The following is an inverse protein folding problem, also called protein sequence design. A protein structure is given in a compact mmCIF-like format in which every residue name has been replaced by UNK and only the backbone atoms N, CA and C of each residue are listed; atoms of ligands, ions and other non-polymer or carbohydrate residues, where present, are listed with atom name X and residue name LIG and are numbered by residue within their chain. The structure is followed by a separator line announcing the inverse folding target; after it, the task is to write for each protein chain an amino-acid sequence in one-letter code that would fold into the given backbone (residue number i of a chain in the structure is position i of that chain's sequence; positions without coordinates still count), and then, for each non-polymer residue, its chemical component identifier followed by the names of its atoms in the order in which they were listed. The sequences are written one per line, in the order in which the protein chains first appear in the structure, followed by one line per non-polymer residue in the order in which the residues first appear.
data_IF_862147449313
#
_entry.id   IF_862147449313
#
_cell.length_a   1.000
_cell.length_b   1.000
_cell.length_c   1.000
_cell.angle_alpha   90.00
_cell.angle_beta   90.00
_cell.angle_gamma   90.00
#
_symmetry.space_group_name_H-M   'P 1'
#
loop_
_entity.id
_entity.type
_entity.pdbx_description
1 polymer ?
#
# COMPACT_ATOMS: atom_id res chain seq x y z
N UNK A 1 -9.20 26.53 19.22
CA UNK A 1 -9.11 26.71 17.65
C UNK A 1 -8.43 24.79 17.47
N UNK A 2 -8.98 24.02 17.10
CA UNK A 2 -8.41 22.93 17.08
C UNK A 2 -8.84 21.44 16.39
N UNK A 3 -9.88 21.95 15.76
CA UNK A 3 -10.93 20.92 15.06
C UNK A 3 -11.23 20.95 13.77
N UNK A 4 -9.98 22.01 12.81
CA UNK A 4 -10.26 21.70 11.13
C UNK A 4 -9.07 21.32 10.94
N UNK A 5 -8.45 20.58 11.44
CA UNK A 5 -7.39 19.98 10.30
C UNK A 5 -7.60 18.16 10.62
N UNK A 6 -8.70 18.05 10.84
CA UNK A 6 -9.02 16.40 11.02
C UNK A 6 -10.20 16.35 9.97
N UNK A 7 -10.89 17.20 9.28
CA UNK A 7 -11.57 17.29 8.35
C UNK A 7 -11.59 16.74 6.66
N UNK A 8 -10.18 16.62 6.58
CA UNK A 8 -9.76 16.48 5.27
C UNK A 8 -9.14 15.03 4.96
N UNK A 9 -9.36 13.79 6.19
CA UNK A 9 -9.49 12.73 5.88
C UNK A 9 -11.18 12.61 4.99
N UNK A 10 -11.24 12.39 3.98
CA UNK A 10 -12.53 12.10 3.41
C UNK A 10 -13.23 10.93 4.62
N UNK A 11 -14.66 11.00 5.38
CA UNK A 11 -15.20 9.84 5.69
C UNK A 11 -15.85 9.81 4.42
N UNK A 12 -15.39 8.97 3.71
CA UNK A 12 -16.25 7.98 2.48
C UNK A 12 -17.42 7.15 3.03
N UNK A 13 -18.39 6.92 2.46
CA UNK A 13 -19.06 5.97 2.80
C UNK A 13 -19.24 4.39 2.46
N UNK A 14 -19.87 3.90 2.66
CA UNK A 14 -19.46 2.44 2.26
C UNK A 14 -19.61 2.35 0.95
N UNK A 15 -20.90 3.17 0.26
CA UNK A 15 -21.06 3.62 -0.82
C UNK A 15 -20.35 3.85 -1.53
N UNK A 16 -19.22 4.40 -1.73
CA UNK A 16 -18.30 4.98 -2.66
C UNK A 16 -17.21 3.82 -3.44
N UNK A 17 -17.29 2.64 -2.60
CA UNK A 17 -16.71 1.73 -2.98
C UNK A 17 -17.51 0.59 -3.97
N UNK A 18 -19.02 0.61 -4.19
CA UNK A 18 -20.18 -0.19 -4.63
C UNK A 18 -19.69 0.26 -6.65
N UNK A 19 -19.62 -0.95 -7.21
CA UNK A 19 -20.14 -0.74 -8.47
C UNK A 19 -21.16 -0.22 -8.57
N UNK A 20 -21.27 0.55 -9.88
CA UNK A 20 -22.78 0.82 -10.76
C UNK A 20 -23.59 0.27 -10.85
N UNK A 21 -25.34 -0.01 -10.42
CA UNK A 21 -26.19 -0.73 -10.53
C UNK A 21 -25.83 -1.32 -12.09
N UNK A 22 -25.43 0.04 -13.17
CA UNK A 22 -25.66 -0.67 -14.63
C UNK A 22 -24.20 -1.63 -14.57
N UNK A 23 -23.55 -2.10 -13.45
CA UNK A 23 -22.03 -2.97 -13.53
C UNK A 23 -22.93 -4.34 -13.64
N UNK A 24 -22.95 -5.14 -14.83
CA UNK A 24 -23.53 -6.14 -15.37
C UNK A 24 -22.66 -7.45 -14.52
N UNK A 25 -22.11 -7.15 -13.76
CA UNK A 25 -21.53 -8.06 -11.90
C UNK A 25 -22.10 -7.48 -10.80
N UNK A 26 -23.06 -7.03 -10.84
CA UNK A 26 -23.29 -6.27 -9.45
C UNK A 26 -24.09 -7.38 -8.60
N UNK A 27 -24.43 -8.77 -9.18
CA UNK A 27 -24.67 -9.72 -8.46
C UNK A 27 -23.47 -10.87 -8.31
N UNK A 28 -22.27 -10.69 -8.79
CA UNK A 28 -21.13 -11.23 -8.61
C UNK A 28 -20.53 -10.82 -7.90
N UNK A 29 -20.36 -9.04 -7.58
CA UNK A 29 -19.84 -8.69 -6.39
C UNK A 29 -21.04 -8.43 -5.15
N UNK A 30 -22.18 -8.91 -5.13
CA UNK A 30 -22.86 -9.18 -4.06
C UNK A 30 -22.40 -10.47 -3.52
N UNK A 31 -22.15 -11.53 -4.44
CA UNK A 31 -21.71 -12.91 -4.16
C UNK A 31 -20.52 -12.69 -3.59
N UNK A 32 -19.29 -11.99 -4.20
CA UNK A 32 -18.35 -11.25 -3.77
C UNK A 32 -17.77 -11.10 -1.91
N UNK A 33 -19.32 -10.04 -1.47
CA UNK A 33 -19.75 -9.32 -0.68
C UNK A 33 -19.82 -10.69 0.45
N UNK A 34 -20.27 -11.77 0.11
CA UNK A 34 -20.62 -12.50 0.85
C UNK A 34 -19.92 -13.57 1.74
N UNK A 35 -18.63 -13.65 0.74
CA UNK A 35 -17.50 -14.60 1.34
C UNK A 35 -16.48 -13.90 2.03
N UNK A 36 -15.66 -14.63 2.93
CA UNK A 36 -14.39 -13.89 3.83
C UNK A 36 -13.47 -13.23 3.15
N UNK A 37 -12.97 -12.40 3.47
CA UNK A 37 -11.85 -11.47 3.04
C UNK A 37 -10.66 -12.56 2.48
N UNK A 38 -10.05 -13.34 3.34
CA UNK A 38 -9.08 -14.42 2.72
C UNK A 38 -9.58 -15.24 1.70
N UNK A 39 -10.71 -15.27 1.65
CA UNK A 39 -11.44 -16.38 0.45
C UNK A 39 -11.06 -15.45 -0.64
N UNK A 40 -11.88 -14.24 -0.75
CA UNK A 40 -11.71 -13.54 -1.57
C UNK A 40 -10.39 -12.99 -2.63
N UNK A 41 -9.06 -13.18 -1.43
CA UNK A 41 -8.01 -12.64 -1.98
C UNK A 41 -7.64 -14.10 -2.52
N UNK A 42 -7.95 -14.98 -1.80
CA UNK A 42 -7.47 -16.19 -2.70
C UNK A 42 -7.87 -16.81 -4.14
N UNK A 43 -9.20 -16.09 -3.97
CA UNK A 43 -9.74 -16.24 -5.60
C UNK A 43 -9.02 -15.78 -6.35
N UNK A 44 -9.20 -14.09 -6.15
CA UNK A 44 -8.42 -13.27 -7.03
C UNK A 44 -6.89 -14.01 -7.52
N UNK A 45 -5.92 -14.47 -6.69
CA UNK A 45 -4.80 -15.00 -6.73
C UNK A 45 -4.77 -16.27 -7.79
N UNK A 46 -6.10 -17.10 -7.64
CA UNK A 46 -6.08 -18.41 -8.63
C UNK A 46 -6.68 -17.91 -9.59
N UNK A 47 -7.01 -16.78 -10.02
CA UNK A 47 -6.69 -16.16 -12.00
C UNK A 47 -5.47 -15.70 -11.93
N UNK A 48 -4.66 -15.65 -11.24
CA UNK A 48 -2.97 -15.12 -11.77
C UNK A 48 -3.27 -14.00 -13.13
N UNK A 49 -3.89 -13.27 -12.52
CA UNK A 49 -3.84 -11.61 -13.52
C UNK A 49 -2.19 -10.94 -13.09
N UNK A 50 -2.29 -10.20 -14.50
CA UNK A 50 -1.06 -9.89 -14.51
C UNK A 50 -0.54 -8.58 -13.47
N UNK A 51 -1.40 -8.42 -12.01
CA UNK A 51 -1.50 -7.23 -11.45
C UNK A 51 -0.06 -7.31 -10.46
N UNK A 52 0.47 -6.38 -9.86
CA UNK A 52 1.50 -6.73 -9.26
C UNK A 52 0.90 -5.42 -7.95
N UNK A 53 1.22 -6.06 -6.47
CA UNK A 53 1.19 -4.67 -5.64
C UNK A 53 1.92 -4.42 -4.87
N UNK A 54 1.99 -3.07 -4.41
CA UNK A 54 3.04 -3.03 -3.47
C UNK A 54 2.71 -2.11 -2.42
N UNK A 55 2.97 -2.74 -1.20
CA UNK A 55 2.88 -1.39 0.12
C UNK A 55 4.18 -1.12 0.05
N UNK A 56 4.15 0.13 0.77
CA UNK A 56 5.05 1.00 1.47
C UNK A 56 5.31 2.14 2.89
N UNK A 57 5.77 1.95 3.30
CA UNK A 57 6.16 2.66 4.47
C UNK A 57 7.35 3.43 4.83
N UNK A 58 7.15 5.06 5.00
CA UNK A 58 8.38 5.74 5.10
C UNK A 58 8.33 6.60 6.34
N UNK A 59 9.48 6.94 6.94
CA UNK A 59 9.48 7.16 8.44
C UNK A 59 10.81 7.92 8.51
N UNK A 60 10.95 9.19 9.38
CA UNK A 60 11.86 10.14 10.16
C UNK A 60 12.15 9.87 11.47
N UNK A 61 13.32 9.48 12.08
CA UNK A 61 13.71 10.05 12.94
C UNK A 61 13.14 11.13 14.13
N UNK A 62 12.33 10.76 15.23
CA UNK A 62 12.05 12.52 16.00
C UNK A 62 13.17 13.48 15.91
N UNK A 63 12.43 14.58 15.64
CA UNK A 63 13.04 15.92 15.53
C UNK A 63 14.13 15.86 14.42
N UNK A 64 13.55 15.22 13.15
CA UNK A 64 14.26 15.13 11.86
C UNK A 64 13.29 14.88 10.52
N UNK A 65 13.17 16.19 9.96
CA UNK A 65 11.85 16.26 8.79
C UNK A 65 12.65 15.98 7.57
N UNK A 66 13.95 15.65 7.20
CA UNK A 66 14.54 15.76 5.89
C UNK A 66 15.90 14.62 6.28
N UNK A 67 16.11 13.37 5.32
CA UNK A 67 17.29 12.64 5.68
C UNK A 67 18.83 13.32 5.76
N UNK A 68 19.29 13.56 6.69
CA UNK A 68 20.23 13.92 7.28
C UNK A 68 21.39 13.10 7.68
N UNK A 69 22.03 12.24 7.19
CA UNK A 69 23.26 11.53 7.77
C UNK A 69 24.19 11.78 8.91
N UNK A 70 23.81 11.72 10.26
CA UNK A 70 24.30 11.90 11.62
C UNK A 70 24.49 10.89 12.83
N UNK A 71 25.60 11.18 13.58
CA UNK A 71 25.60 10.17 14.48
C UNK A 71 24.57 10.23 15.01
N UNK A 72 23.37 10.47 15.50
CA UNK A 72 22.37 10.32 15.89
C UNK A 72 21.34 9.76 14.49
N UNK A 73 21.20 9.74 13.29
CA UNK A 73 20.04 9.31 12.37
C UNK A 73 20.77 7.94 12.93
N UNK A 74 22.83 7.26 12.48
CA UNK A 74 23.04 6.49 12.40
C UNK A 74 22.97 5.56 13.65
N UNK A 75 23.10 5.85 14.55
CA UNK A 75 22.57 5.09 15.86
C UNK A 75 20.93 4.73 16.36
N UNK A 76 20.13 5.57 15.85
CA UNK A 76 18.49 5.25 15.64
C UNK A 76 18.60 4.45 14.59
N UNK A 77 19.08 4.08 13.23
CA UNK A 77 19.10 3.10 12.01
C UNK A 77 19.64 2.09 12.93
N UNK A 78 20.88 1.92 13.59
CA UNK A 78 21.51 0.81 14.24
C UNK A 78 20.52 0.06 15.21
N UNK A 79 19.50 0.64 15.96
CA UNK A 79 18.62 0.38 17.33
C UNK A 79 17.60 0.01 16.49
N UNK A 80 17.54 0.82 15.14
CA UNK A 80 15.94 0.03 14.55
C UNK A 80 15.92 -1.27 13.72
N UNK A 81 17.23 -1.50 13.68
CA UNK A 81 17.21 -2.46 12.41
C UNK A 81 17.49 -3.53 14.03
N UNK A 82 18.53 -3.45 14.98
CA UNK A 82 19.17 -4.39 16.31
C UNK A 82 17.39 -4.69 17.09
N UNK A 83 16.41 -4.00 16.98
CA UNK A 83 15.22 -4.20 17.68
C UNK A 83 14.53 -4.94 16.89
N UNK A 84 14.81 -5.60 15.84
CA UNK A 84 14.03 -6.89 15.08
C UNK A 84 14.57 -8.18 14.93
N UNK A 85 15.91 -8.39 15.37
CA UNK A 85 16.78 -9.79 15.55
C UNK A 85 15.92 -10.22 16.68
N UNK A 86 15.81 -9.80 17.24
CA UNK A 86 15.18 -10.34 19.11
C UNK A 86 14.07 -10.80 19.15
N UNK A 87 13.58 -10.93 18.42
CA UNK A 87 11.81 -12.11 18.14
C UNK A 87 12.02 -13.48 17.29
N UNK A 88 13.10 -13.78 16.88
CA UNK A 88 13.15 -14.91 15.82
C UNK A 88 14.51 -16.02 15.94
N UNK A 89 15.21 -15.41 16.69
CA UNK A 89 16.45 -16.19 17.06
C UNK A 89 16.75 -16.65 18.72
N UNK A 90 16.31 -18.15 18.95
CA UNK A 90 16.65 -18.21 20.18
C UNK A 90 17.99 -19.51 20.42
N UNK A 91 18.80 -19.58 19.23
CA UNK A 91 19.58 -20.13 18.66
C UNK A 91 20.82 -19.43 17.89
N UNK A 92 21.16 -18.53 18.05
CA UNK A 92 22.85 -17.28 17.96
C UNK A 92 23.35 -17.16 18.84
N UNK A 93 24.61 -18.07 19.20
CA UNK A 93 25.91 -17.51 19.77
C UNK A 93 26.35 -15.80 19.11
N UNK A 94 27.10 -15.40 20.36
CA UNK A 94 27.14 -13.90 20.87
C UNK A 94 28.06 -12.88 19.73
N UNK A 95 27.76 -14.09 18.09
CA UNK A 95 28.77 -13.62 16.65
C UNK A 95 28.50 -12.12 16.38
N UNK A 96 27.33 -11.87 16.14
CA UNK A 96 26.63 -11.14 15.29
C UNK A 96 26.01 -9.51 16.01
N UNK A 97 27.52 -9.31 16.71
CA UNK A 97 26.92 -7.35 16.79
C UNK A 97 27.59 -6.62 16.18
N UNK A 98 27.43 -6.83 14.57
CA UNK A 98 27.45 -5.96 13.42
C UNK A 98 26.68 -5.76 12.97
N UNK A 99 25.54 -5.41 13.11
CA UNK A 99 24.80 -4.98 12.05
C UNK A 99 25.47 -3.59 11.38
N UNK A 100 25.54 -3.83 10.12
CA UNK A 100 25.85 -2.85 9.36
C UNK A 100 25.55 -1.59 9.33
N UNK A 101 25.48 -0.34 9.92
CA UNK A 101 24.79 0.95 9.80
C UNK A 101 24.74 0.77 7.93
N UNK A 102 23.54 1.05 7.24
CA UNK A 102 22.95 1.08 6.03
C UNK A 102 24.01 2.46 5.57
N UNK A 103 24.40 2.56 4.61
CA UNK A 103 24.92 4.12 4.01
C UNK A 103 23.74 4.63 2.91
N UNK A 104 23.40 6.05 2.88
CA UNK A 104 22.39 6.24 2.78
C UNK A 104 22.25 5.88 1.12
N UNK A 105 21.32 5.82 0.47
CA UNK A 105 21.08 5.37 -0.84
C UNK A 105 20.85 3.59 -0.69
N UNK A 106 21.91 3.10 0.26
CA UNK A 106 21.64 1.81 0.25
C UNK A 106 20.05 1.26 0.05
N UNK A 107 19.89 -0.48 -0.25
CA UNK A 107 18.75 -0.97 -0.56
C UNK A 107 18.93 -2.69 0.05
N UNK A 108 18.72 -3.10 0.82
CA UNK A 108 18.83 -4.18 1.54
C UNK A 108 17.25 -4.99 1.86
N UNK A 109 17.45 -6.37 1.53
CA UNK A 109 16.74 -7.04 2.08
C UNK A 109 16.25 -7.25 3.84
N UNK A 110 15.07 -6.89 3.89
CA UNK A 110 15.08 -6.88 5.43
C UNK A 110 13.15 -7.00 5.57
N UNK A 111 12.94 -8.37 6.40
CA UNK A 111 11.61 -8.47 6.91
C UNK A 111 10.54 -8.74 5.54
N UNK A 112 11.94 -10.02 4.71
CA UNK A 112 10.66 -10.02 3.50
C UNK A 112 10.78 -8.75 2.36
N UNK A 113 10.77 -7.45 2.80
CA UNK A 113 10.52 -6.44 1.76
C UNK A 113 12.11 -5.77 1.75
N UNK A 114 11.86 -4.69 1.32
CA UNK A 114 13.42 -3.97 0.85
C UNK A 114 13.14 -2.47 1.73
N UNK A 115 14.27 -2.40 2.76
CA UNK A 115 13.98 -1.28 3.37
C UNK A 115 15.88 -0.36 2.57
N UNK A 116 15.18 0.68 2.51
CA UNK A 116 15.43 1.60 1.97
C UNK A 116 16.34 2.79 3.11
N UNK A 117 17.64 3.44 3.22
CA UNK A 117 18.20 4.51 3.78
C UNK A 117 18.27 5.83 3.24
N UNK A 118 17.82 6.75 3.26
CA UNK A 118 18.25 8.24 3.14
C UNK A 118 18.28 8.55 1.98
N UNK A 119 16.47 7.79 1.26
CA UNK A 119 16.42 8.39 -0.02
C UNK A 119 15.74 9.66 0.04
N UNK A 120 13.99 9.89 -0.06
CA UNK A 120 13.58 11.17 -0.08
C UNK A 120 13.39 11.48 1.87
N UNK A 121 13.11 10.10 2.36
CA UNK A 121 12.79 10.43 4.18
C UNK A 121 14.24 9.56 4.47
N UNK A 122 14.32 9.36 5.69
CA UNK A 122 15.13 8.22 6.16
C UNK A 122 15.18 7.13 6.47
N UNK A 123 14.32 6.12 6.44
CA UNK A 123 13.93 5.09 5.95
C UNK A 123 12.46 5.38 5.18
N UNK A 124 12.60 4.03 4.51
CA UNK A 124 11.50 3.52 3.31
C UNK A 124 11.29 1.90 3.28
N UNK A 125 10.07 1.56 4.04
CA UNK A 125 10.26 0.09 3.51
C UNK A 125 9.13 -0.28 2.51
N UNK A 126 9.56 -1.47 1.60
CA UNK A 126 8.79 -1.63 0.81
C UNK A 126 8.53 -3.36 0.31
N UNK A 127 7.31 -3.69 0.12
CA UNK A 127 6.94 -4.36 0.19
C UNK A 127 6.35 -4.81 -1.55
N UNK A 128 6.38 -6.13 -1.98
CA UNK A 128 6.18 -5.99 -3.78
C UNK A 128 5.75 -7.42 -3.99
N UNK A 129 4.72 -7.74 -4.60
CA UNK A 129 4.29 -9.24 -4.56
C UNK A 129 2.92 -9.07 -5.48
N UNK A 130 2.82 -10.21 -6.34
CA UNK A 130 1.81 -10.15 -7.45
C UNK A 130 0.71 -11.31 -6.73
N UNK A 131 0.87 -11.43 -5.12
CA UNK A 131 -0.44 -12.19 -4.24
C UNK A 131 -0.90 -11.48 -3.42
N UNK A 132 -2.08 -11.23 -3.17
CA UNK A 132 -2.86 -10.23 -2.38
C UNK A 132 -2.78 -11.13 -1.04
N UNK A 133 -2.94 -12.78 -1.24
CA UNK A 133 -2.79 -13.21 0.14
C UNK A 133 -1.83 -12.77 0.77
N UNK A 134 -0.69 -12.73 0.14
CA UNK A 134 0.89 -13.04 0.92
C UNK A 134 1.00 -11.24 1.00
N UNK A 135 0.60 -10.21 0.60
CA UNK A 135 -0.05 -8.93 0.87
C UNK A 135 -0.40 -8.93 2.50
N UNK A 136 -1.38 -9.98 2.40
CA UNK A 136 -2.25 -9.59 3.39
C UNK A 136 -1.51 -9.79 4.63
N UNK A 137 -1.38 -11.01 4.41
CA UNK A 137 -0.36 -11.97 5.63
C UNK A 137 1.04 -11.08 6.10
N UNK A 138 1.87 -10.11 5.14
CA UNK A 138 2.71 -9.14 5.04
C UNK A 138 1.88 -7.59 6.35
N UNK A 139 0.88 -7.32 5.61
CA UNK A 139 0.45 -6.06 5.90
C UNK A 139 -0.47 -6.48 8.13
N UNK A 140 -0.60 -7.62 7.98
CA UNK A 140 -1.05 -8.27 9.20
C UNK A 140 0.15 -8.41 10.08
N UNK A 141 1.27 -8.40 9.90
CA UNK A 141 2.62 -8.79 10.34
C UNK A 141 3.15 -8.21 11.53
N UNK A 142 3.62 -8.32 12.34
CA UNK A 142 3.59 -7.79 13.80
C UNK A 142 4.82 -6.92 13.63
N UNK A 143 5.74 -7.36 12.94
CA UNK A 143 7.14 -5.99 12.32
C UNK A 143 6.73 -4.63 11.85
N UNK A 144 5.76 -4.93 11.28
CA UNK A 144 4.72 -3.74 10.82
C UNK A 144 4.78 -2.95 11.67
N UNK A 145 4.35 -3.07 13.26
CA UNK A 145 3.86 -1.98 13.89
C UNK A 145 5.04 -1.49 14.37
N UNK A 146 6.36 -1.42 14.33
CA UNK A 146 8.02 -0.78 14.19
C UNK A 146 7.73 0.12 14.07
N UNK A 147 6.60 0.53 12.75
CA UNK A 147 6.84 1.70 12.08
C UNK A 147 5.74 2.63 12.49
N UNK A 148 4.86 2.50 13.62
CA UNK A 148 3.95 3.27 14.60
C UNK A 148 4.20 3.31 15.42
N UNK A 149 5.47 3.32 16.04
CA UNK A 149 5.75 4.09 17.52
C UNK A 149 6.33 5.55 17.51
N UNK A 150 4.96 6.09 18.37
CA UNK A 150 4.64 7.61 17.73
C UNK A 150 5.88 8.44 18.23
N UNK A 151 6.71 7.93 19.91
CA UNK A 151 7.72 8.31 20.40
C UNK A 151 9.25 7.80 19.75
N UNK A 152 9.34 7.15 18.63
CA UNK A 152 10.41 6.44 17.48
C UNK A 152 10.33 7.70 16.71
N UNK A 153 9.47 8.28 16.24
CA UNK A 153 9.58 8.99 14.77
C UNK A 153 9.44 10.21 14.72
N UNK A 154 9.31 11.16 13.98
CA UNK A 154 8.30 12.65 13.96
C UNK A 154 7.28 12.46 13.82
N UNK A 155 6.76 13.02 15.05
CA UNK A 155 5.29 12.87 14.79
C UNK A 155 4.31 14.10 15.58
N UNK A 156 3.75 14.94 14.94
CA UNK A 156 3.06 15.90 15.37
C UNK A 156 1.63 16.01 15.75
N UNK A 157 0.81 16.07 16.76
CA UNK A 157 -0.95 15.57 16.48
C UNK A 157 -1.29 16.90 15.67
N UNK A 158 -2.75 16.15 15.52
CA UNK A 158 -2.99 17.01 14.15
C UNK A 158 -2.78 16.81 12.58
N UNK A 159 -1.14 16.06 12.59
CA UNK A 159 -0.55 16.30 11.38
C UNK A 159 -0.62 14.99 11.23
N UNK A 160 0.33 13.63 12.54
CA UNK A 160 0.77 12.61 12.28
C UNK A 160 2.18 12.12 12.33
N UNK A 161 2.59 11.26 11.54
CA UNK A 161 4.00 10.71 11.10
C UNK A 161 4.28 12.17 9.85
N UNK A 162 5.35 12.50 10.32
CA UNK A 162 5.60 13.51 9.60
C UNK A 162 6.97 13.13 8.42
N UNK A 163 6.98 13.61 7.26
CA UNK A 163 7.50 13.27 6.31
C UNK A 163 8.22 14.34 5.41
N UNK A 164 9.30 13.85 4.55
CA UNK A 164 9.91 15.38 3.86
C UNK A 164 8.99 15.82 2.99
N UNK A 165 8.00 15.16 2.20
CA UNK A 165 6.87 15.49 1.65
C UNK A 165 5.39 15.40 2.30
N UNK A 166 5.09 16.81 2.27
CA UNK A 166 3.64 16.79 3.24
C UNK A 166 2.74 15.75 2.63
N UNK A 167 2.35 15.47 1.26
CA UNK A 167 1.71 14.34 0.83
C UNK A 167 1.86 13.04 1.45
N UNK A 168 2.89 12.56 2.12
CA UNK A 168 3.33 11.54 2.54
C UNK A 168 3.40 11.73 4.01
N UNK A 169 3.08 12.75 4.88
CA UNK A 169 2.68 12.77 6.29
C UNK A 169 1.24 12.38 6.52
N UNK A 170 1.12 11.97 7.49
CA UNK A 170 0.06 11.23 8.08
C UNK A 170 0.10 9.86 8.95
N UNK A 171 0.01 8.59 8.25
CA UNK A 171 0.54 7.27 8.42
C UNK A 171 1.61 7.23 7.58
N UNK A 172 1.85 7.78 6.52
CA UNK A 172 3.29 7.87 5.39
C UNK A 172 3.30 6.50 5.30
N UNK A 173 2.21 5.67 4.89
CA UNK A 173 2.04 4.68 3.89
C UNK A 173 1.26 4.88 2.69
N UNK A 174 1.27 3.89 2.13
CA UNK A 174 0.97 3.87 0.72
C UNK A 174 0.90 1.97 0.01
N UNK A 175 -0.43 1.93 -0.26
CA UNK A 175 -0.23 0.89 -1.15
C UNK A 175 -1.11 1.20 -2.47
N UNK A 176 -0.29 0.53 -3.51
CA UNK A 176 -0.81 0.98 -5.42
C UNK A 176 -0.84 -0.79 -5.31
N UNK A 177 -1.45 -0.88 -6.62
CA UNK A 177 -1.52 -1.86 -7.48
C UNK A 177 -1.36 -1.66 -9.10
N UNK A 178 -0.44 -2.10 -9.80
CA UNK A 178 -0.07 -1.77 -10.80
C UNK A 178 -1.05 -2.75 -12.23
N UNK A 179 -1.23 -2.47 -12.88
CA UNK A 179 -1.44 -3.52 -14.33
C UNK A 179 -1.02 -3.00 -15.34
N UNK A 180 -1.42 -4.32 -16.75
CA UNK A 180 -0.64 -3.62 -17.63
C UNK A 180 -1.35 -2.73 -18.55
N UNK A 181 -1.34 -1.51 -19.18
CA UNK A 181 -2.16 -0.56 -19.76
C UNK A 181 -2.81 -0.65 -20.63
N UNK A 182 -2.75 -1.55 -21.58
CA UNK A 182 -3.34 -2.12 -22.82
C UNK A 182 -4.90 -2.26 -22.17
N UNK A 183 -5.20 -2.90 -21.05
CA UNK A 183 -6.82 -3.44 -20.32
C UNK A 183 -7.17 -2.12 -20.08
N UNK A 184 -6.56 -1.17 -20.42
CA UNK A 184 -7.58 0.32 -20.35
C UNK A 184 -7.63 0.07 -22.01
N UNK A 185 -6.77 0.20 -22.84
CA UNK A 185 -6.93 0.73 -24.32
C UNK A 185 -7.75 -0.70 -25.04
N UNK A 186 -7.98 -2.07 -24.59
CA UNK A 186 -8.97 -2.93 -24.69
C UNK A 186 -10.36 -2.88 -24.64
N UNK A 187 -10.18 -1.71 -23.10
CA UNK A 187 -11.81 -1.76 -22.58
C UNK A 187 -11.80 -2.53 -21.96
N UNK A 188 -11.00 -3.55 -21.09
CA UNK A 188 -11.37 -4.87 -20.09
C UNK A 188 -11.09 -3.62 -18.96
N UNK A 189 -11.25 -2.80 -18.85
CA UNK A 189 -12.08 -1.75 -17.66
C UNK A 189 -12.98 -1.08 -17.63
N UNK A 190 -13.79 -0.86 -19.21
CA UNK A 190 -14.69 -0.39 -18.83
C UNK A 190 -16.34 -0.57 -18.12
N UNK A 191 -16.13 0.62 -17.79
CA UNK A 191 -17.01 1.01 -16.49
C UNK A 191 -16.27 1.03 -15.26
N UNK A 192 -14.90 0.58 -14.99
CA UNK A 192 -14.21 1.06 -14.10
C UNK A 192 -14.32 2.51 -13.98
N UNK A 193 -14.54 2.85 -12.49
CA UNK A 193 -14.08 4.08 -11.68
C UNK A 193 -13.53 4.79 -10.26
N UNK A 194 -12.57 4.86 -10.48
CA UNK A 194 -11.56 4.92 -9.84
C UNK A 194 -11.97 6.38 -8.17
N UNK A 195 -12.09 5.91 -7.55
CA UNK A 195 -12.56 6.70 -6.10
C UNK A 195 -11.89 8.18 -5.98
N UNK A 196 -12.15 8.83 -5.05
CA UNK A 196 -12.18 10.22 -5.54
C UNK A 196 -10.64 10.87 -4.84
N UNK A 197 -10.21 9.51 -3.89
CA UNK A 197 -9.24 9.61 -2.73
C UNK A 197 -8.13 9.24 -3.38
N UNK A 198 -8.22 8.54 -4.69
CA UNK A 198 -7.20 7.71 -5.32
C UNK A 198 -6.42 8.63 -6.05
N UNK A 199 -5.04 8.20 -6.22
CA UNK A 199 -4.40 8.76 -7.60
C UNK A 199 -4.24 8.46 -8.31
N UNK A 200 -4.30 8.16 -9.65
CA UNK A 200 -3.39 7.08 -10.40
C UNK A 200 -2.04 8.06 -11.58
N UNK A 201 -1.29 6.81 -11.93
CA UNK A 201 -0.49 7.28 -12.74
C UNK A 201 -0.24 6.21 -14.07
N UNK A 202 0.20 6.84 -15.20
CA UNK A 202 0.92 5.46 -16.23
C UNK A 202 2.11 5.36 -16.02
N UNK A 203 2.76 4.64 -15.98
CA UNK A 203 4.68 4.11 -15.96
C UNK A 203 4.65 4.23 -17.25
N UNK A 204 5.09 4.94 -18.24
CA UNK A 204 4.84 5.16 -20.09
C UNK A 204 6.24 3.68 -20.28
N UNK A 205 7.22 3.67 -19.71
CA UNK A 205 8.05 3.11 -19.84
C UNK A 205 8.03 1.42 -19.51
N UNK A 206 7.44 1.04 -19.16
CA UNK A 206 6.92 -0.27 -18.46
C UNK A 206 5.19 -0.74 -18.91
N UNK A 207 4.56 0.45 -19.83
CA UNK A 207 3.76 -0.25 -20.13
C UNK A 207 2.42 -0.33 -18.92
N UNK A 208 2.08 0.57 -17.76
CA UNK A 208 1.81 -0.25 -16.66
C UNK A 208 1.03 1.07 -16.27
N UNK A 209 -0.52 0.80 -15.72
CA UNK A 209 -0.92 1.74 -14.80
C UNK A 209 -1.12 1.68 -13.64
N UNK A 210 -0.71 2.57 -12.81
CA UNK A 210 -0.64 2.51 -10.96
C UNK A 210 -2.05 2.98 -10.43
N UNK A 211 -2.75 2.54 -9.52
CA UNK A 211 -3.40 2.90 -8.78
C UNK A 211 -2.75 2.95 -7.46
N UNK A 212 -3.15 4.30 -6.64
CA UNK A 212 -2.75 4.41 -5.30
C UNK A 212 -3.69 4.82 -4.43
N UNK A 213 -3.30 5.07 -2.88
CA UNK A 213 -3.60 5.79 -2.00
C UNK A 213 -2.94 5.96 -1.39
N UNK A 214 -2.64 6.86 -0.04
CA UNK A 214 -1.68 7.31 0.43
C UNK A 214 -2.60 7.45 2.15
N UNK A 215 -1.80 6.83 3.36
CA UNK A 215 -2.33 7.11 4.33
C UNK A 215 -3.33 6.41 5.04
N UNK A 216 -3.08 4.85 4.74
CA UNK A 216 -4.15 4.01 4.91
C UNK A 216 -4.28 3.99 7.10
N UNK A 217 -3.25 4.03 7.36
CA UNK A 217 -3.02 3.55 8.51
C UNK A 217 -2.83 1.83 9.18
N UNK A 218 -2.58 1.71 10.16
CA UNK A 218 -2.70 0.18 10.50
C UNK A 218 -4.30 -0.55 10.49
N UNK A 219 -5.47 0.06 10.11
CA UNK A 219 -6.53 -0.95 10.30
C UNK A 219 -7.37 -0.62 8.83
N UNK A 220 -6.96 0.11 7.87
CA UNK A 220 -8.09 0.68 7.19
C UNK A 220 -7.76 0.30 5.68
N UNK A 221 -7.06 -1.11 5.40
CA UNK A 221 -6.91 -1.62 4.64
C UNK A 221 -7.34 -2.44 3.59
N UNK A 222 -8.97 -2.58 4.09
CA UNK A 222 -10.31 -3.34 3.26
C UNK A 222 -10.16 -2.24 2.11
N UNK A 223 -10.36 -1.21 2.14
CA UNK A 223 -10.49 -0.25 1.44
C UNK A 223 -9.93 -0.22 0.04
N UNK A 224 -8.43 -0.86 -0.09
CA UNK A 224 -7.46 -1.17 -1.22
C UNK A 224 -7.94 -2.57 -2.22
N UNK A 225 -7.94 -3.61 -0.69
CA UNK A 225 -8.97 -4.60 -1.56
C UNK A 225 -10.18 -4.42 -2.13
N UNK A 226 -10.70 -3.83 -1.83
CA UNK A 226 -12.00 -3.59 -2.41
C UNK A 226 -11.80 -3.49 -3.62
N UNK A 227 -10.79 -2.39 -3.87
CA UNK A 227 -10.56 -1.66 -5.63
C UNK A 227 -9.92 -2.78 -6.13
N UNK A 228 -8.64 -3.75 -5.81
CA UNK A 228 -8.26 -4.47 -6.65
C UNK A 228 -9.22 -5.94 -6.85
N UNK A 229 -10.11 -5.76 -6.12
CA UNK A 229 -11.01 -7.14 -6.11
C UNK A 229 -12.45 -6.27 -7.52
N UNK A 230 -12.19 -5.17 -7.62
CA UNK A 230 -12.95 -4.64 -8.35
C UNK A 230 -12.33 -4.58 -9.87
N UNK A 231 -11.02 -4.36 -9.77
CA UNK A 231 -9.92 -3.97 -11.29
C UNK A 231 -10.18 -5.80 -11.11
N UNK A 232 -9.82 -6.95 -10.84
CA UNK A 232 -9.97 -7.67 -11.01
C UNK A 232 -11.30 -8.54 -11.77
N UNK A 233 -12.56 -8.51 -10.82
CA UNK A 233 -13.73 -8.66 -11.58
C UNK A 233 -14.01 -8.16 -12.69
N UNK A 234 -13.45 -6.86 -13.21
CA UNK A 234 -13.95 -6.40 -14.53
C UNK A 234 -13.06 -7.24 -15.45
N UNK A 235 -11.65 -7.56 -15.06
CA UNK A 235 -10.72 -8.10 -16.11
C UNK A 235 -11.22 -9.16 -16.67
N UNK A 236 -12.22 -10.47 -15.32
CA UNK A 236 -12.27 -11.32 -15.73
C UNK A 236 -13.84 -11.17 -15.94
N UNK A 237 -14.76 -10.64 -16.18
CA UNK A 237 -15.83 -10.47 -16.82
C UNK A 237 -15.87 -10.40 -18.16
N UNK A 238 -14.68 -9.15 -18.76
CA UNK A 238 -14.23 -9.11 -19.89
C UNK A 238 -13.42 -10.26 -20.40
N UNK A 239 -13.17 -11.42 -19.96
CA UNK A 239 -12.74 -12.43 -20.60
C UNK A 239 -13.73 -13.50 -20.80
N UNK A 240 -14.64 -13.64 -20.01
CA UNK A 240 -15.67 -14.65 -20.12
C UNK A 240 -16.77 -14.24 -21.05
N UNK A 241 -16.66 -13.11 -21.88
CA UNK A 241 -17.57 -13.01 -23.03
C UNK A 241 -18.86 -11.60 -22.08
N UNK A 242 -19.02 -11.57 -20.95
CA UNK A 242 -19.85 -10.95 -20.69
C UNK A 242 -19.45 -9.55 -20.63
N UNK A 243 -18.88 -9.25 -21.35
CA UNK A 243 -18.76 -7.68 -21.52
C UNK A 243 -19.86 -6.80 -22.02
N UNK A 244 -20.01 -5.59 -20.69
CA UNK A 244 -20.10 -4.75 -20.72
C UNK A 244 -21.02 -3.83 -21.89
N UNK A 245 -22.53 -3.95 -21.68
CA UNK A 245 -22.81 -3.30 -23.57
C UNK A 245 -23.07 -2.07 -22.31
N UNK A 246 -22.16 -1.30 -22.51
CA UNK A 246 -22.44 0.14 -22.22
C UNK A 246 -23.76 0.49 -22.80
N UNK A 247 -24.36 1.82 -22.67
CA UNK A 247 -25.86 2.44 -23.30
C UNK A 247 -24.61 3.37 -24.07
N UNK A 248 -25.09 3.02 -25.22
CA UNK A 248 -24.49 4.13 -26.07
C UNK A 248 -25.21 5.73 -25.75
N UNK A 249 -24.10 6.20 -25.22
CA UNK A 249 -24.65 7.71 -24.76
C UNK A 249 -24.09 8.60 -26.18
N UNK A 250 -25.31 9.01 -26.80
CA UNK A 250 -24.45 10.19 -28.13
C UNK A 250 -24.65 11.15 -27.52
N UNK A 251 -23.39 12.08 -26.47
CA UNK A 251 -23.24 13.04 -26.29
C UNK A 251 -21.66 13.10 -26.48
#
# INVERSE_FOLDING_TARGET
MGEEYTKFIPLQAAEDWKPLPEFTSASLWEEWETISLSERLEKIDSYRLPFTYRFRVARNPRNSIYPKQSGKTNRFLREFLESSSASWEEDRTPSQKNTRIPDFGDRFPWNSGTLLAGDEDHIRWEYVTDSLLELNSILESDFLRKFWVRDRFDFLEGIGFVNSCPTNSGHGDKLSVSIPAKLAETGDLSGFRLPTDWGFYREELKERLVFFRKNFGQNRKNSFFNLVSYLALLVISGKDGTKASLPHNPF
#
